data_IF_294324099807
#
_entry.id   IF_294324099807
#
_cell.length_a   1.000
_cell.length_b   1.000
_cell.length_c   1.000
_cell.angle_alpha   90.00
_cell.angle_beta   90.00
_cell.angle_gamma   90.00
#
_symmetry.space_group_name_H-M   'P 1'
#
loop_
_entity.id
_entity.type
_entity.pdbx_description
1 polymer ?
#
# COMPACT_ATOMS: atom_id res chain seq x y z
N UNK A 1 -34.71 -48.35 -19.05
CA UNK A 1 -35.55 -47.46 -19.17
C UNK A 1 -35.82 -46.33 -18.02
N UNK A 2 -34.50 -45.08 -17.77
CA UNK A 2 -34.27 -44.58 -18.46
C UNK A 2 -35.57 -43.27 -18.36
N UNK A 3 -35.34 -42.11 -17.76
CA UNK A 3 -34.29 -40.47 -17.28
C UNK A 3 -35.03 -39.73 -16.74
N UNK A 4 -34.52 -39.40 -15.97
CA UNK A 4 -33.55 -37.73 -15.69
C UNK A 4 -33.76 -36.85 -14.10
N UNK A 5 -32.93 -37.25 -13.30
CA UNK A 5 -32.09 -36.02 -12.73
C UNK A 5 -32.42 -34.58 -12.96
N UNK A 6 -32.92 -33.74 -12.03
CA UNK A 6 -32.61 -32.02 -11.66
C UNK A 6 -32.21 -31.84 -10.66
N UNK A 7 -31.10 -31.65 -11.17
CA UNK A 7 -29.64 -30.52 -9.73
C UNK A 7 -30.15 -29.44 -9.65
N UNK A 8 -30.49 -29.03 -7.99
CA UNK A 8 -29.95 -27.25 -8.16
C UNK A 8 -28.99 -26.98 -7.24
N UNK A 9 -27.75 -26.90 -8.07
CA UNK A 9 -26.72 -26.03 -7.68
C UNK A 9 -27.11 -24.51 -7.02
N UNK A 10 -26.76 -24.25 -5.95
CA UNK A 10 -27.11 -23.06 -5.12
C UNK A 10 -25.92 -22.26 -5.58
N UNK A 11 -26.07 -21.15 -6.23
CA UNK A 11 -23.77 -20.21 -6.63
C UNK A 11 -24.15 -19.39 -5.54
N UNK A 12 -23.75 -19.25 -4.91
CA UNK A 12 -23.17 -18.47 -3.89
C UNK A 12 -22.23 -17.42 -4.87
N UNK A 13 -23.48 -15.78 -5.02
CA UNK A 13 -22.23 -14.77 -5.69
C UNK A 13 -20.84 -14.42 -4.52
N UNK A 14 -19.78 -14.70 -5.33
CA UNK A 14 -18.33 -14.18 -5.47
C UNK A 14 -18.55 -13.12 -5.85
N UNK A 15 -18.14 -11.74 -5.27
CA UNK A 15 -18.19 -10.45 -4.94
C UNK A 15 -16.87 -10.18 -6.02
N UNK A 16 -16.35 -9.68 -7.16
CA UNK A 16 -15.49 -9.36 -8.05
C UNK A 16 -14.85 -8.63 -6.82
N UNK A 17 -13.82 -8.76 -6.56
CA UNK A 17 -12.80 -7.76 -6.11
C UNK A 17 -11.95 -7.31 -7.56
N UNK A 18 -12.42 -6.14 -7.69
CA UNK A 18 -11.26 -5.21 -8.94
C UNK A 18 -10.17 -4.68 -8.37
N UNK A 19 -8.92 -5.98 -8.58
CA UNK A 19 -7.82 -5.27 -7.39
C UNK A 19 -7.41 -4.11 -8.68
N UNK A 20 -7.51 -2.67 -7.75
CA UNK A 20 -6.71 -1.49 -7.97
C UNK A 20 -5.23 -1.93 -8.80
N UNK A 21 -5.28 -1.55 -9.62
CA UNK A 21 -3.88 -1.48 -10.52
C UNK A 21 -2.82 -1.25 -9.35
N UNK A 22 -1.52 -2.57 -9.79
CA UNK A 22 -0.40 -2.11 -9.54
C UNK A 22 0.42 -0.96 -8.96
N UNK A 23 0.26 -0.49 -7.99
CA UNK A 23 0.87 0.67 -8.19
C UNK A 23 2.14 0.95 -8.31
N UNK A 24 2.60 1.93 -9.53
CA UNK A 24 4.27 1.83 -9.52
C UNK A 24 4.84 2.33 -8.62
N UNK A 25 6.06 1.77 -8.65
CA UNK A 25 7.58 2.36 -7.80
C UNK A 25 7.63 3.83 -8.43
N UNK A 26 7.77 4.61 -7.69
CA UNK A 26 7.76 5.97 -8.23
C UNK A 26 9.20 6.53 -7.23
N UNK A 27 9.81 7.35 -7.85
CA UNK A 27 11.09 8.25 -7.33
C UNK A 27 10.75 9.97 -7.18
N UNK A 28 9.72 9.90 -7.53
CA UNK A 28 8.80 11.83 -7.50
C UNK A 28 9.03 12.53 -6.45
N UNK A 29 9.68 13.41 -5.92
CA UNK A 29 10.25 14.36 -4.68
C UNK A 29 8.79 15.42 -4.63
N UNK A 30 8.08 15.65 -5.42
CA UNK A 30 6.76 16.68 -5.41
C UNK A 30 6.52 17.49 -6.72
N UNK A 31 5.66 18.41 -6.59
CA UNK A 31 4.39 17.92 -5.97
C UNK A 31 3.57 16.93 -6.34
N UNK A 32 3.02 16.09 -5.06
CA UNK A 32 2.31 14.22 -5.18
C UNK A 32 1.36 15.09 -4.75
N UNK A 33 0.26 15.32 -5.01
CA UNK A 33 -1.09 15.40 -5.03
C UNK A 33 -1.63 14.39 -4.15
N UNK A 34 -1.97 14.72 -2.77
CA UNK A 34 -2.64 14.02 -1.84
C UNK A 34 -4.25 14.73 -1.49
N UNK A 35 -4.90 13.64 -0.34
CA UNK A 35 -6.24 13.93 -0.31
C UNK A 35 -5.95 15.14 1.15
N UNK A 36 -4.31 15.30 1.92
CA UNK A 36 -4.42 15.91 2.58
C UNK A 36 -3.38 17.29 2.11
N UNK A 37 -3.26 17.51 0.82
CA UNK A 37 -2.68 18.58 0.19
C UNK A 37 -1.35 18.23 -0.55
N UNK A 38 -0.85 18.94 -1.37
CA UNK A 38 0.21 18.74 -2.28
C UNK A 38 1.46 18.34 -1.17
N UNK A 39 2.10 17.18 -1.01
CA UNK A 39 3.13 16.65 -0.78
C UNK A 39 4.87 16.82 -1.51
N UNK A 40 6.05 17.09 -0.76
CA UNK A 40 7.03 16.91 -1.19
C UNK A 40 8.04 16.43 0.09
N UNK A 41 8.61 15.62 -1.18
CA UNK A 41 10.29 15.20 -0.54
C UNK A 41 11.39 16.39 -0.29
N UNK A 42 12.05 16.58 0.59
CA UNK A 42 12.92 17.48 0.59
C UNK A 42 14.08 16.87 1.41
N UNK A 43 15.35 16.87 0.91
CA UNK A 43 16.69 16.65 1.17
C UNK A 43 16.93 17.80 2.40
N UNK A 44 17.65 17.22 3.56
CA UNK A 44 18.08 18.09 4.30
C UNK A 44 19.76 17.30 4.43
N UNK A 45 20.09 17.41 5.71
CA UNK A 45 21.51 17.34 6.25
C UNK A 45 21.16 15.88 7.02
N UNK A 46 20.10 15.49 7.47
CA UNK A 46 20.26 13.88 7.91
C UNK A 46 19.29 12.82 6.84
N UNK A 47 18.83 13.69 5.77
CA UNK A 47 18.36 12.16 4.94
C UNK A 47 17.15 12.74 4.46
N UNK A 48 15.72 12.84 4.49
CA UNK A 48 14.88 13.98 3.89
C UNK A 48 13.33 14.18 5.07
N UNK A 49 13.06 15.35 4.72
CA UNK A 49 12.01 15.55 5.33
C UNK A 49 10.77 15.60 4.49
N UNK A 50 9.89 14.82 4.90
CA UNK A 50 7.83 14.59 3.95
C UNK A 50 7.23 15.61 4.64
N UNK A 51 7.45 16.64 3.68
CA UNK A 51 5.72 18.07 3.91
C UNK A 51 4.92 17.70 3.55
N UNK A 52 3.75 18.29 3.82
CA UNK A 52 2.68 18.70 3.24
C UNK A 52 2.42 19.95 3.42
N UNK A 53 1.84 20.86 1.86
CA UNK A 53 1.83 22.25 1.95
C UNK A 53 3.19 22.32 2.50
N UNK A 54 3.94 23.47 3.71
CA UNK A 54 5.07 23.79 3.99
C UNK A 54 5.20 23.37 4.95
N UNK A 55 4.33 22.14 6.18
CA UNK A 55 4.63 21.80 6.97
C UNK A 55 5.36 20.33 6.97
N UNK A 56 6.31 20.01 7.77
CA UNK A 56 7.44 18.92 7.82
C UNK A 56 6.19 17.80 8.93
N UNK A 57 5.96 16.56 8.46
CA UNK A 57 5.31 15.70 9.54
C UNK A 57 5.99 14.28 9.53
N UNK A 58 7.37 14.25 9.05
CA UNK A 58 7.95 13.06 8.44
C UNK A 58 9.52 13.44 8.37
N UNK A 59 10.67 12.59 9.27
CA UNK A 59 11.81 12.67 8.77
C UNK A 59 12.23 11.54 8.06
N UNK A 60 12.81 10.94 7.40
CA UNK A 60 13.06 9.56 6.72
C UNK A 60 14.69 9.61 6.60
N UNK A 61 15.57 8.76 7.22
CA UNK A 61 16.52 8.00 7.26
C UNK A 61 16.31 7.73 5.82
N UNK A 62 16.34 8.37 4.66
CA UNK A 62 16.55 7.88 3.14
C UNK A 62 17.43 8.80 2.17
N UNK A 63 17.95 8.14 1.54
CA UNK A 63 18.44 9.05 0.74
C UNK A 63 17.51 9.23 -0.72
N UNK A 64 16.52 8.57 -0.86
CA UNK A 64 16.08 8.82 -2.00
C UNK A 64 14.59 8.32 -1.65
N UNK A 65 13.68 9.33 -2.38
CA UNK A 65 11.90 9.06 -1.84
C UNK A 65 11.56 7.78 -3.18
N UNK A 66 11.89 6.58 -2.51
CA UNK A 66 10.94 5.30 -3.37
C UNK A 66 9.79 5.28 -2.70
N UNK A 67 8.57 5.56 -3.20
CA UNK A 67 7.35 5.58 -2.81
C UNK A 67 6.37 4.21 -3.40
N UNK A 68 5.51 3.80 -3.28
CA UNK A 68 4.09 3.20 -3.61
C UNK A 68 2.72 3.97 -3.20
N UNK A 69 2.13 4.04 -4.61
CA UNK A 69 1.19 5.34 -3.86
C UNK A 69 -0.67 4.53 -4.21
N UNK A 70 -1.16 4.46 -3.43
CA UNK A 70 -2.54 4.31 -3.75
C UNK A 70 -3.19 5.61 -4.15
N UNK A 71 -3.97 5.59 -5.22
CA UNK A 71 -4.63 6.69 -5.79
C UNK A 71 -5.99 6.38 -5.75
N UNK A 72 -7.00 7.65 -5.33
CA UNK A 72 -8.12 7.87 -5.19
C UNK A 72 -8.98 7.61 -6.67
N UNK A 73 -10.04 7.16 -7.42
CA UNK A 73 -10.23 7.48 -8.36
C UNK A 73 -9.42 8.00 -9.88
N UNK A 74 -10.10 8.14 -10.32
CA UNK A 74 -9.02 8.93 -12.10
C UNK A 74 -8.27 10.31 -12.26
N UNK A 75 -8.22 10.83 -10.68
CA UNK A 75 -7.81 11.87 -11.04
C UNK A 75 -6.31 11.94 -10.24
N UNK A 76 -5.41 10.60 -9.94
CA UNK A 76 -4.59 10.77 -9.54
C UNK A 76 -4.15 10.53 -7.89
N UNK A 77 -5.32 11.49 -7.46
CA UNK A 77 -4.91 12.06 -5.89
C UNK A 77 -4.36 10.45 -4.76
N UNK A 78 -3.45 10.86 -4.53
CA UNK A 78 -2.66 9.69 -3.49
C UNK A 78 -3.30 9.63 -1.83
N UNK A 79 -3.83 8.66 -1.95
CA UNK A 79 -4.90 8.45 -0.48
C UNK A 79 -3.75 7.81 0.43
N UNK A 80 -3.00 6.86 0.59
CA UNK A 80 -1.91 6.35 0.48
C UNK A 80 -0.96 5.99 0.34
N UNK A 81 0.40 6.18 0.96
CA UNK A 81 1.64 6.08 -0.04
C UNK A 81 2.46 4.80 1.17
N UNK A 82 3.46 4.49 0.78
CA UNK A 82 4.06 3.20 1.40
C UNK A 82 5.76 3.83 0.61
N UNK A 83 6.56 4.29 1.56
CA UNK A 83 7.81 4.95 1.53
C UNK A 83 8.69 4.02 1.89
N UNK A 84 9.77 3.58 0.89
CA UNK A 84 11.02 2.88 1.36
C UNK A 84 11.85 3.38 1.84
N UNK A 85 12.45 2.79 3.14
CA UNK A 85 13.58 3.55 3.82
C UNK A 85 14.45 2.34 4.23
N UNK A 86 15.70 2.88 4.82
CA UNK A 86 16.67 2.25 5.39
C UNK A 86 16.13 1.13 6.71
N UNK A 87 15.34 1.60 7.40
CA UNK A 87 14.98 1.23 8.76
C UNK A 87 13.59 0.35 8.19
N UNK A 88 12.81 0.52 7.27
CA UNK A 88 11.76 -0.33 6.70
C UNK A 88 10.94 0.43 5.86
N UNK A 89 9.32 -0.31 5.70
CA UNK A 89 8.93 0.83 4.92
C UNK A 89 7.64 1.89 6.09
N UNK A 90 7.39 2.62 5.71
CA UNK A 90 6.56 3.78 5.98
C UNK A 90 5.34 3.88 5.49
N UNK A 91 4.27 3.65 5.83
CA UNK A 91 2.95 3.99 5.60
C UNK A 91 2.52 5.11 5.90
N UNK A 92 2.47 5.95 4.63
CA UNK A 92 1.19 7.33 5.50
C UNK A 92 -0.12 7.23 4.76
N UNK A 93 -1.29 7.96 5.43
CA UNK A 93 -2.10 7.70 5.38
C UNK A 93 -2.69 8.86 5.01
N UNK A 94 -2.99 9.93 3.77
CA UNK A 94 -3.54 11.34 3.96
C UNK A 94 -4.58 11.22 3.95
N UNK A 95 -5.62 10.29 4.18
CA UNK A 95 -6.98 10.17 4.81
C UNK A 95 -7.14 11.28 6.00
N UNK A 96 -6.67 11.27 6.62
CA UNK A 96 -6.74 12.82 8.11
C UNK A 96 -5.92 13.48 7.99
N UNK A 97 -5.97 14.62 8.56
CA UNK A 97 -5.27 15.95 8.49
C UNK A 97 -4.92 16.10 10.00
N UNK A 98 -3.62 16.17 10.56
CA UNK A 98 -2.32 15.24 9.99
C UNK A 98 -2.61 13.92 9.25
N UNK A 99 -1.68 14.26 8.29
CA UNK A 99 -1.17 12.55 7.55
C UNK A 99 -1.09 11.31 8.94
N UNK A 100 -1.78 10.38 8.76
CA UNK A 100 -1.13 9.05 9.68
C UNK A 100 0.36 8.66 9.29
N UNK A 101 1.02 8.59 10.14
CA UNK A 101 2.47 7.70 10.01
C UNK A 101 2.41 6.48 10.89
N UNK A 102 2.70 5.35 9.98
CA UNK A 102 2.67 3.79 10.64
C UNK A 102 4.15 3.22 10.01
N UNK A 103 5.27 3.36 10.63
CA UNK A 103 6.20 2.70 10.40
C UNK A 103 6.47 1.24 10.55
N UNK A 104 6.18 0.18 9.95
CA UNK A 104 6.43 -1.17 9.84
C UNK A 104 7.40 -1.96 10.68
N UNK A 105 8.56 -1.39 10.98
CA UNK A 105 9.55 -1.48 12.30
C UNK A 105 9.82 -2.70 11.90
N UNK A 106 9.94 -3.30 10.26
CA UNK A 106 10.48 -4.58 9.98
C UNK A 106 11.77 -3.95 8.67
N UNK A 107 12.79 -4.32 8.13
CA UNK A 107 13.46 -4.01 7.74
C UNK A 107 13.30 -5.00 6.56
N UNK A 108 13.19 -4.35 5.11
CA UNK A 108 13.39 -5.03 4.14
C UNK A 108 12.77 -4.49 2.88
N UNK A 109 13.32 -5.13 1.74
CA UNK A 109 13.07 -4.59 0.58
C UNK A 109 11.74 -4.96 -0.75
N UNK A 110 10.76 -3.62 -0.57
CA UNK A 110 9.75 -4.31 -1.75
C UNK A 110 10.04 -4.44 -2.83
N UNK A 111 9.07 -5.56 -3.29
CA UNK A 111 9.62 -5.44 -4.70
C UNK A 111 7.92 -5.29 -5.35
N UNK A 112 6.86 -5.64 -4.36
CA UNK A 112 5.67 -5.54 -5.13
C UNK A 112 4.99 -5.04 -4.39
N UNK A 113 4.23 -4.05 -4.06
CA UNK A 113 2.83 -3.46 -3.47
C UNK A 113 1.29 -3.46 -4.03
N UNK A 114 0.83 -4.37 -3.08
CA UNK A 114 -0.98 -4.48 -3.67
C UNK A 114 -1.82 -3.58 -2.39
N UNK A 115 -2.41 -2.27 -2.77
CA UNK A 115 -3.33 -2.01 -1.66
C UNK A 115 -4.82 -2.96 -1.59
N UNK A 116 -5.14 -2.67 -0.70
CA UNK A 116 -6.56 -3.60 -0.53
C UNK A 116 -7.44 -2.38 0.75
N UNK A 117 -8.43 -2.48 0.79
CA UNK A 117 -9.26 -1.04 1.50
C UNK A 117 -8.56 -0.37 2.59
N UNK A 118 -8.24 -1.39 3.87
CA UNK A 118 -7.27 -0.81 5.05
C UNK A 118 -6.03 -1.67 5.20
N UNK A 119 -6.02 -2.59 4.20
CA UNK A 119 -4.64 -3.13 4.33
C UNK A 119 -3.61 -2.98 2.94
N UNK A 120 -2.51 -2.66 3.22
CA UNK A 120 -1.05 -3.16 2.11
C UNK A 120 -0.61 -4.20 2.23
N UNK A 121 -0.31 -5.20 0.92
CA UNK A 121 0.05 -6.45 1.00
C UNK A 121 1.39 -5.97 0.16
N UNK A 122 2.34 -6.63 0.68
CA UNK A 122 3.45 -6.40 0.44
C UNK A 122 4.85 -7.15 0.04
N UNK A 123 5.07 -7.36 -1.11
CA UNK A 123 5.97 -8.48 -1.65
C UNK A 123 7.75 -8.13 -0.91
N UNK A 124 8.69 -9.57 -0.50
CA UNK A 124 9.97 -8.87 -0.81
C UNK A 124 10.66 -10.48 -0.73
N UNK A 125 11.73 -9.92 -0.65
CA UNK A 125 12.73 -11.54 -0.42
C UNK A 125 12.07 -12.82 0.25
N UNK A 126 11.64 -12.01 1.58
CA UNK A 126 11.44 -13.21 2.63
C UNK A 126 9.88 -13.31 3.02
N UNK A 127 8.99 -13.28 1.47
CA UNK A 127 8.25 -13.71 1.93
C UNK A 127 6.54 -12.57 1.29
N UNK A 128 5.46 -12.81 1.24
CA UNK A 128 4.96 -11.65 1.31
C UNK A 128 3.86 -11.49 2.98
N UNK A 129 3.92 -9.98 3.08
CA UNK A 129 3.37 -9.75 4.22
C UNK A 129 2.41 -8.49 4.06
N UNK A 130 0.91 -9.03 4.92
CA UNK A 130 0.43 -7.47 5.34
C UNK A 130 -0.04 -7.09 6.42
N UNK A 131 0.22 -6.04 6.31
CA UNK A 131 0.42 -4.15 6.97
C UNK A 131 -0.88 -3.92 6.82
N UNK A 132 -1.79 -3.70 8.26
CA UNK A 132 -2.96 -3.34 8.54
C UNK A 132 -3.21 -2.61 9.76
N UNK A 133 -3.39 -1.29 9.96
CA UNK A 133 -3.69 -1.05 11.32
C UNK A 133 -2.51 -0.91 12.04
N UNK A 134 -0.77 -0.80 11.73
CA UNK A 134 -0.09 -1.01 12.61
C UNK A 134 0.64 -2.34 12.64
N UNK A 135 0.03 -3.24 12.32
CA UNK A 135 0.41 -4.78 12.49
C UNK A 135 0.66 -5.70 11.64
N UNK A 136 1.73 -5.66 11.09
CA UNK A 136 2.18 -6.24 10.26
C UNK A 136 2.36 -7.89 10.37
N UNK A 137 2.03 -9.00 9.43
CA UNK A 137 1.40 -10.33 9.77
C UNK A 137 2.25 -11.18 8.31
N UNK A 138 2.79 -11.56 8.31
CA UNK A 138 3.40 -12.73 7.18
C UNK A 138 2.20 -13.55 6.81
N UNK A 139 2.27 -13.40 5.54
CA UNK A 139 0.90 -14.13 4.84
C UNK A 139 1.76 -15.76 4.35
N UNK A 140 0.74 -16.59 4.85
CA UNK A 140 1.24 -17.92 4.20
C UNK A 140 0.64 -18.09 3.15
N UNK A 141 0.90 -18.84 2.32
CA UNK A 141 -0.09 -19.59 1.13
C UNK A 141 -0.55 -20.55 1.32
N UNK A 142 -2.21 -20.65 1.45
CA UNK A 142 -2.80 -21.32 1.56
C UNK A 142 -3.05 -21.62 -0.13
N UNK A 143 -2.07 -22.60 -0.16
CA UNK A 143 -2.75 -23.42 -1.43
C UNK A 143 -4.09 -24.28 -1.05
N UNK A 144 -5.42 -23.66 -0.88
CA UNK A 144 -6.25 -24.45 -1.10
C UNK A 144 -7.02 -24.94 -2.92
N UNK A 145 -6.19 -25.74 -3.41
CA UNK A 145 -7.32 -26.27 -4.24
C UNK A 145 -8.49 -26.95 -3.96
N UNK A 146 -9.49 -26.53 -4.77
CA UNK A 146 -10.63 -26.76 -4.86
C UNK A 146 -10.68 -28.06 -6.20
N UNK A 147 -11.19 -28.97 -5.57
CA UNK A 147 -11.11 -29.84 -6.52
C UNK A 147 -13.04 -29.94 -7.56
#
# INVERSE_FOLDING_TARGET
MSLTQFFIRAAAAGTLFIATLASAQSEATGPIATKAGPMYFVRDEYGMVALIDTQAFDHLDAKRSVHFDETAGANGTVTRMLVQTSSGPILYDFRSNPPLVQRVGQRMTLKRVFWQSEEVVMQSELGWYGFKRGKLTKLQSSTSTYH
#
